data_IF_783505154408
#
_entry.id   IF_783505154408
#
_cell.length_a   1.000
_cell.length_b   1.000
_cell.length_c   1.000
_cell.angle_alpha   90.00
_cell.angle_beta   90.00
_cell.angle_gamma   90.00
#
_symmetry.space_group_name_H-M   'P 1'
#
loop_
_entity.id
_entity.type
_entity.pdbx_description
1 polymer ?
#
# COMPACT_ATOMS: atom_id res chain seq x y z
N UNK A 1 -11.16 6.11 11.58
CA UNK A 1 -10.20 5.53 10.20
C UNK A 1 -10.28 5.49 9.47
N UNK A 2 -9.62 6.18 8.75
CA UNK A 2 -10.01 5.82 7.20
C UNK A 2 -9.79 4.48 6.81
N UNK A 3 -10.63 4.00 6.04
CA UNK A 3 -10.64 2.48 4.90
C UNK A 3 -9.58 2.47 4.27
N UNK A 4 -8.85 1.20 4.28
CA UNK A 4 -7.42 0.71 3.57
C UNK A 4 -8.25 0.93 2.30
N UNK A 5 -9.22 0.85 1.98
CA UNK A 5 -9.14 0.85 0.40
C UNK A 5 -9.42 2.43 -0.27
N UNK A 6 -9.54 3.51 0.81
CA UNK A 6 -9.82 4.52 0.27
C UNK A 6 -7.85 4.61 0.00
N UNK A 7 -7.03 4.60 1.36
CA UNK A 7 -6.31 5.38 0.91
C UNK A 7 -5.01 4.07 -0.39
N UNK A 8 -5.78 3.39 -0.65
CA UNK A 8 -4.73 2.58 -1.62
C UNK A 8 -5.49 3.09 -3.15
N UNK A 9 -6.95 3.60 -2.92
CA UNK A 9 -7.72 4.49 -4.24
C UNK A 9 -6.41 5.78 -4.41
N UNK A 10 -6.32 6.68 -3.06
CA UNK A 10 -5.41 7.75 -3.17
C UNK A 10 -4.18 7.66 -4.15
N UNK A 11 -3.39 6.72 -3.17
CA UNK A 11 -1.98 5.62 -4.12
C UNK A 11 -2.27 5.89 -5.11
N UNK A 12 -3.27 5.01 -5.78
CA UNK A 12 -3.41 4.51 -7.27
C UNK A 12 -3.65 6.19 -7.89
N UNK A 13 -4.70 6.90 -7.78
CA UNK A 13 -4.63 8.40 -8.15
C UNK A 13 -3.49 8.98 -8.15
N UNK A 14 -2.49 8.38 -7.29
CA UNK A 14 -0.89 9.47 -7.66
C UNK A 14 -0.11 8.76 -8.57
N UNK A 15 -0.33 7.31 -8.42
CA UNK A 15 0.78 6.54 -9.81
C UNK A 15 0.19 7.05 -10.84
N UNK A 16 -0.68 6.61 -11.32
CA UNK A 16 -1.22 7.12 -12.49
C UNK A 16 -1.55 8.29 -12.95
N UNK A 17 -1.04 9.30 -12.20
CA UNK A 17 -1.56 10.71 -12.63
C UNK A 17 -0.70 11.45 -13.50
N UNK A 18 0.60 10.93 -13.84
CA UNK A 18 2.01 11.21 -14.35
C UNK A 18 1.31 11.02 -15.94
N UNK A 19 1.41 9.40 -15.83
CA UNK A 19 0.70 8.97 -17.18
C UNK A 19 -0.33 9.17 -17.57
N UNK A 20 -1.20 9.60 -16.86
CA UNK A 20 -2.64 10.20 -17.59
C UNK A 20 -2.56 11.95 -18.28
N UNK A 21 -1.53 12.73 -17.03
CA UNK A 21 -1.12 13.95 -17.55
C UNK A 21 -0.11 13.35 -19.18
N UNK A 22 0.49 12.87 -18.90
CA UNK A 22 1.39 12.21 -20.53
C UNK A 22 0.34 12.17 -21.28
N UNK A 23 -0.74 11.33 -21.67
CA UNK A 23 -1.41 10.89 -22.37
C UNK A 23 -2.19 12.29 -22.90
N UNK A 24 -2.57 12.97 -21.88
CA UNK A 24 -3.96 14.00 -22.29
C UNK A 24 -3.10 15.22 -23.11
N UNK A 25 -1.78 15.73 -22.75
CA UNK A 25 -0.56 15.99 -23.32
C UNK A 25 -0.49 15.64 -24.78
N UNK A 26 -0.32 14.31 -24.87
CA UNK A 26 0.40 13.34 -26.18
C UNK A 26 -0.96 13.73 -27.13
N UNK A 27 -2.22 13.74 -26.45
CA UNK A 27 -3.51 13.89 -27.43
C UNK A 27 -3.96 15.09 -28.11
N UNK A 28 -3.71 16.27 -27.44
CA UNK A 28 -4.11 17.48 -27.92
C UNK A 28 -3.23 18.29 -28.50
N UNK A 29 -2.09 17.69 -28.95
CA UNK A 29 -2.02 17.94 -30.49
C UNK A 29 -1.81 19.57 -31.03
N UNK A 30 -2.23 20.42 -29.90
CA UNK A 30 -2.28 21.99 -30.77
C UNK A 30 -1.26 22.67 -29.85
N UNK A 31 -0.24 22.71 -30.82
CA UNK A 31 0.71 24.23 -30.58
C UNK A 31 0.98 24.37 -28.83
N UNK A 32 2.71 23.67 -28.76
CA UNK A 32 3.34 23.72 -27.86
C UNK A 32 2.60 23.51 -26.31
N UNK A 33 2.68 22.26 -25.75
CA UNK A 33 2.62 22.19 -24.28
C UNK A 33 3.63 23.23 -23.39
N UNK A 34 2.69 24.02 -22.95
CA UNK A 34 3.56 24.85 -22.44
C UNK A 34 4.03 24.48 -20.94
N UNK A 35 5.11 24.87 -20.62
CA UNK A 35 6.19 24.57 -19.89
C UNK A 35 5.12 25.01 -18.51
N UNK A 36 4.30 25.74 -18.18
CA UNK A 36 3.15 26.38 -17.58
C UNK A 36 2.02 25.35 -16.84
N UNK A 37 1.89 24.30 -18.03
CA UNK A 37 1.00 23.22 -17.82
C UNK A 37 1.64 22.34 -16.86
N UNK A 38 3.21 21.96 -17.09
CA UNK A 38 4.12 20.65 -16.67
C UNK A 38 4.86 21.91 -15.27
N UNK A 39 4.89 22.83 -15.02
CA UNK A 39 4.80 23.78 -13.88
C UNK A 39 3.68 23.68 -12.80
N UNK A 40 2.33 23.89 -13.58
CA UNK A 40 1.06 23.28 -12.24
C UNK A 40 0.67 22.50 -12.08
N UNK A 41 1.20 21.20 -13.21
CA UNK A 41 1.08 20.22 -12.50
C UNK A 41 2.06 19.43 -11.44
N UNK A 42 3.47 20.03 -11.59
CA UNK A 42 4.19 19.66 -10.91
C UNK A 42 4.16 19.96 -9.25
N UNK A 43 3.23 21.46 -9.40
CA UNK A 43 3.05 22.00 -7.80
C UNK A 43 1.89 21.40 -7.32
N UNK A 44 0.91 20.58 -8.34
CA UNK A 44 -0.38 19.73 -7.94
C UNK A 44 0.16 18.28 -7.10
N UNK A 45 0.88 17.75 -8.01
CA UNK A 45 1.41 16.60 -7.70
C UNK A 45 2.03 16.57 -6.28
N UNK A 46 3.56 17.56 -6.30
CA UNK A 46 3.89 18.46 -4.62
C UNK A 46 3.11 18.32 -3.76
N UNK A 47 1.86 19.04 -3.68
CA UNK A 47 1.15 19.48 -2.43
C UNK A 47 0.65 17.86 -2.03
N UNK A 48 -0.03 17.37 -2.93
CA UNK A 48 -0.85 15.96 -2.97
C UNK A 48 0.16 15.02 -2.50
N UNK A 49 1.24 14.82 -2.91
CA UNK A 49 2.43 13.96 -2.19
C UNK A 49 2.58 14.63 -1.29
N UNK A 50 2.89 15.92 -0.69
CA UNK A 50 3.30 16.10 0.66
C UNK A 50 2.23 15.85 1.80
N UNK A 51 0.66 15.81 1.65
CA UNK A 51 -0.58 15.30 1.81
C UNK A 51 -0.17 13.75 2.37
N UNK A 52 0.26 13.21 0.88
CA UNK A 52 -0.08 11.92 1.25
C UNK A 52 0.94 11.15 2.85
N UNK A 53 2.09 11.83 2.33
CA UNK A 53 3.71 11.59 3.25
C UNK A 53 3.58 11.67 4.68
N UNK A 54 2.63 12.64 5.05
CA UNK A 54 1.80 13.37 6.14
C UNK A 54 0.45 12.44 6.97
N UNK A 55 -0.06 11.72 5.87
CA UNK A 55 -1.01 10.52 6.00
C UNK A 55 -0.33 9.23 6.63
N UNK A 56 1.01 8.88 5.66
CA UNK A 56 1.53 7.45 5.62
C UNK A 56 1.94 7.74 7.43
N UNK A 57 2.65 8.61 7.48
CA UNK A 57 3.38 9.05 8.49
C UNK A 57 3.08 8.73 9.73
N UNK A 58 1.56 9.47 9.70
CA UNK A 58 0.62 8.75 10.90
C UNK A 58 0.55 7.34 11.05
N UNK A 59 -0.19 6.91 10.08
CA UNK A 59 -0.41 5.48 9.82
C UNK A 59 0.68 4.38 10.24
N UNK A 60 1.28 4.72 9.66
CA UNK A 60 3.09 3.68 9.64
C UNK A 60 4.49 4.19 10.43
N UNK A 61 5.17 3.08 9.98
CA UNK A 61 6.49 4.08 10.52
C UNK A 61 7.09 4.73 9.03
N UNK A 62 8.49 5.68 9.59
CA UNK A 62 8.67 6.44 8.15
C UNK A 62 9.40 5.65 7.54
N UNK A 63 9.95 4.17 7.75
CA UNK A 63 10.09 3.43 6.62
C UNK A 63 9.69 3.13 5.97
N UNK A 64 8.07 2.29 6.32
CA UNK A 64 7.17 1.62 6.04
C UNK A 64 6.60 3.23 4.78
N UNK A 65 6.50 4.33 5.47
CA UNK A 65 6.19 5.32 5.02
C UNK A 65 6.84 5.78 3.46
N UNK A 66 8.20 5.70 3.86
CA UNK A 66 9.07 6.11 2.79
C UNK A 66 8.85 4.31 1.62
N UNK A 67 8.72 3.41 1.59
CA UNK A 67 8.37 2.32 0.94
C UNK A 67 7.17 1.89 0.72
N UNK A 68 6.83 2.92 0.92
CA UNK A 68 5.32 3.64 0.25
C UNK A 68 5.47 4.61 -1.08
N UNK A 69 5.89 5.53 -0.56
CA UNK A 69 5.58 6.90 -0.87
C UNK A 69 6.83 7.12 -2.23
N UNK A 70 8.04 6.51 -2.06
CA UNK A 70 9.52 6.88 -2.91
C UNK A 70 9.18 6.16 -3.86
N UNK A 71 8.45 5.20 -4.38
CA UNK A 71 8.66 4.26 -5.81
C UNK A 71 6.98 5.33 -6.46
N UNK A 72 6.34 6.19 -5.93
CA UNK A 72 5.65 6.61 -7.02
C UNK A 72 6.09 8.03 -7.15
N UNK A 73 7.16 8.54 -6.41
CA UNK A 73 7.70 9.54 -6.59
C UNK A 73 8.88 9.41 -7.35
N UNK A 74 9.29 8.16 -7.66
CA UNK A 74 10.30 8.04 -8.82
C UNK A 74 9.99 7.45 -9.80
N UNK A 75 8.27 7.30 -10.20
CA UNK A 75 7.64 6.36 -11.65
C UNK A 75 7.22 8.28 -11.56
N UNK A 76 7.01 9.44 -10.79
CA UNK A 76 6.32 10.54 -11.80
C UNK A 76 7.66 11.02 -12.01
N UNK A 77 8.84 11.05 -11.46
CA UNK A 77 10.11 12.14 -11.97
C UNK A 77 10.58 11.76 -13.49
N UNK A 78 10.38 10.04 -13.34
CA UNK A 78 10.87 9.24 -14.00
C UNK A 78 9.96 9.36 -16.04
N UNK A 79 8.58 9.93 -15.22
CA UNK A 79 7.30 9.88 -16.54
C UNK A 79 8.43 11.50 -17.06
N UNK A 80 8.02 12.43 -16.12
CA UNK A 80 8.47 13.59 -16.26
C UNK A 80 9.60 14.07 -17.10
N UNK A 81 10.71 13.48 -16.56
CA UNK A 81 12.35 13.41 -17.31
C UNK A 81 12.21 13.12 -18.81
N UNK A 82 11.04 11.95 -18.89
CA UNK A 82 11.25 10.97 -20.55
C UNK A 82 10.30 12.06 -21.31
N UNK A 83 9.10 13.01 -20.65
CA UNK A 83 8.45 13.66 -21.50
C UNK A 83 9.36 14.75 -21.90
N UNK A 84 9.65 15.59 -20.69
CA UNK A 84 10.72 16.88 -21.26
C UNK A 84 11.50 16.54 -22.46
N UNK A 85 12.10 15.42 -22.05
CA UNK A 85 13.25 14.54 -22.88
C UNK A 85 12.54 14.18 -24.74
N UNK A 86 11.66 13.48 -24.77
CA UNK A 86 10.87 13.41 -25.99
C UNK A 86 10.19 14.49 -26.94
N UNK A 87 9.70 15.41 -26.01
CA UNK A 87 9.32 16.54 -26.65
C UNK A 87 9.73 18.19 -26.81
N UNK A 88 11.57 17.71 -26.32
CA UNK A 88 12.40 18.71 -26.11
C UNK A 88 11.62 20.78 -25.35
N UNK A 89 10.87 20.12 -24.48
CA UNK A 89 10.29 20.49 -23.72
C UNK A 89 11.85 22.02 -23.05
N UNK A 90 10.92 23.20 -23.32
CA UNK A 90 12.38 23.99 -22.65
C UNK A 90 12.36 24.46 -21.24
N UNK A 91 11.40 23.93 -20.51
CA UNK A 91 11.17 23.49 -18.90
C UNK A 91 12.29 22.74 -18.15
N UNK A 92 12.79 22.79 -16.81
CA UNK A 92 13.45 22.20 -16.28
C UNK A 92 12.16 21.27 -15.29
N UNK A 93 12.65 19.98 -14.60
CA UNK A 93 12.08 19.42 -13.61
C UNK A 93 13.22 19.50 -12.85
N UNK A 94 12.71 19.82 -11.37
CA UNK A 94 13.89 19.24 -10.07
C UNK A 94 12.80 18.45 -9.92
N UNK A 95 13.48 17.32 -9.92
CA UNK A 95 13.12 15.96 -9.47
C UNK A 95 12.57 16.10 -7.80
N UNK A 96 11.79 15.27 -8.02
CA UNK A 96 10.55 15.14 -6.43
C UNK A 96 11.36 14.41 -5.67
N UNK A 97 12.14 12.75 -6.46
CA UNK A 97 12.89 12.17 -5.48
C UNK A 97 14.30 13.28 -4.47
N UNK A 98 15.10 13.88 -5.22
CA UNK A 98 15.84 15.06 -4.63
C UNK A 98 14.91 16.05 -3.74
N UNK A 99 13.80 16.58 -3.79
CA UNK A 99 13.27 17.35 -3.05
C UNK A 99 12.51 16.94 -1.81
N UNK A 100 12.41 15.44 -1.98
CA UNK A 100 11.25 15.17 -0.39
C UNK A 100 12.43 14.17 0.05
N UNK A 101 13.93 13.28 -0.49
CA UNK A 101 14.05 12.40 0.09
C UNK A 101 16.10 12.42 -0.30
N UNK A 102 16.29 14.09 -0.47
CA UNK A 102 18.08 14.14 -1.13
C UNK A 102 18.67 13.54 -2.11
N UNK A 103 17.45 12.81 -2.69
CA UNK A 103 18.30 11.41 -3.27
C UNK A 103 18.16 11.79 -4.75
N UNK A 104 18.85 10.92 -6.06
CA UNK A 104 18.63 11.25 -7.19
C UNK A 104 18.73 9.77 -7.83
N UNK A 105 19.16 9.22 -7.31
CA UNK A 105 18.83 7.52 -7.81
C UNK A 105 17.98 6.52 -7.61
N UNK A 106 16.47 6.97 -7.97
CA UNK A 106 15.18 6.40 -7.39
C UNK A 106 15.24 5.66 -8.39
N UNK A 107 16.26 5.86 -9.78
CA UNK A 107 15.87 4.66 -10.62
C UNK A 107 16.07 3.20 -10.16
N UNK A 108 17.35 3.27 -9.38
CA UNK A 108 18.24 2.76 -8.80
C UNK A 108 17.52 1.81 -7.22
N UNK A 109 17.18 2.47 -5.99
CA UNK A 109 16.47 2.46 -4.81
C UNK A 109 15.34 2.15 -4.73
N UNK A 110 14.24 2.26 -5.52
CA UNK A 110 13.26 1.33 -6.01
C UNK A 110 13.06 -0.02 -6.07
N UNK A 111 14.33 -0.58 -6.81
CA UNK A 111 14.93 -2.21 -6.85
C UNK A 111 15.32 -2.77 -5.36
N UNK A 112 16.03 -2.40 -4.58
CA UNK A 112 16.42 -2.10 -3.41
C UNK A 112 15.27 -2.20 -2.45
N UNK A 113 14.19 -0.96 -2.67
CA UNK A 113 12.88 -1.35 -1.81
C UNK A 113 12.03 -2.73 -2.25
N UNK A 114 12.20 -3.03 -3.59
CA UNK A 114 11.50 -4.14 -3.98
C UNK A 114 12.36 -5.21 -3.23
N UNK A 115 13.62 -5.50 -3.45
CA UNK A 115 14.07 -6.56 -2.76
C UNK A 115 14.12 -6.61 -1.18
N UNK A 116 14.64 -5.54 -0.63
CA UNK A 116 14.00 -5.32 0.94
C UNK A 116 12.62 -5.66 1.05
N UNK A 117 11.60 -5.51 0.38
CA UNK A 117 10.09 -5.83 0.88
C UNK A 117 9.89 -7.54 0.15
N UNK A 118 10.39 -7.72 -0.75
CA UNK A 118 9.99 -9.14 -1.34
C UNK A 118 11.25 -10.46 -0.36
N UNK A 119 11.90 -10.09 0.36
CA UNK A 119 12.91 -10.45 0.99
C UNK A 119 12.43 -10.88 2.40
N UNK A 120 11.61 -10.01 3.07
CA UNK A 120 11.16 -9.75 4.51
C UNK A 120 9.53 -10.03 4.29
N UNK A 121 8.68 -10.83 4.75
CA UNK A 121 7.14 -10.84 4.49
C UNK A 121 6.93 -10.09 5.55
N UNK A 122 7.39 -9.20 6.29
CA UNK A 122 6.24 -7.95 7.78
C UNK A 122 6.20 -7.12 7.44
N UNK A 123 6.04 -6.36 5.55
CA UNK A 123 5.94 -5.13 5.27
C UNK A 123 4.54 -5.09 4.94
N UNK A 124 3.45 -4.47 5.11
CA UNK A 124 1.98 -4.25 4.94
C UNK A 124 1.53 -4.58 3.64
N UNK A 125 0.40 -4.83 3.28
CA UNK A 125 -0.16 -5.38 1.79
C UNK A 125 -0.08 -4.18 1.12
N UNK A 126 -0.19 -2.75 1.41
CA UNK A 126 -0.14 -1.99 0.62
C UNK A 126 1.40 -1.13 0.30
N UNK A 127 2.41 -1.86 0.66
CA UNK A 127 3.23 -1.47 0.34
C UNK A 127 3.64 -2.58 -1.20
N UNK A 128 3.18 -3.87 -1.35
CA UNK A 128 3.34 -4.18 -2.59
C UNK A 128 2.40 -4.01 -3.75
N UNK A 129 1.18 -3.76 -2.97
CA UNK A 129 0.50 -3.02 -4.05
C UNK A 129 0.75 -1.91 -4.57
N UNK A 130 1.24 -0.97 -3.94
CA UNK A 130 1.96 0.12 -4.59
C UNK A 130 3.14 -0.10 -5.79
N UNK A 131 4.01 -1.35 -5.17
CA UNK A 131 4.83 -1.29 -5.76
C UNK A 131 4.42 -2.37 -7.25
N UNK A 132 3.43 -2.74 -6.95
CA UNK A 132 2.87 -3.36 -8.16
C UNK A 132 2.08 -2.31 -9.27
N UNK A 133 1.52 -1.42 -8.55
CA UNK A 133 1.21 -0.16 -9.56
C UNK A 133 1.87 0.35 -10.18
N UNK A 134 3.13 0.63 -9.26
CA UNK A 134 4.35 1.77 -10.16
C UNK A 134 4.96 0.59 -11.11
N UNK A 135 5.18 -0.68 -11.06
CA UNK A 135 6.24 -1.32 -12.20
C UNK A 135 5.12 -1.81 -13.33
N UNK A 136 3.68 -1.77 -13.15
CA UNK A 136 2.55 -1.56 -13.63
C UNK A 136 2.18 -0.76 -15.00
N UNK A 137 2.54 0.23 -14.40
CA UNK A 137 2.34 1.73 -14.78
C UNK A 137 4.09 1.73 -15.93
N UNK A 138 4.45 0.94 -16.48
CA UNK A 138 5.76 0.83 -16.73
C UNK A 138 7.24 1.52 -16.36
N UNK A 139 7.11 1.95 -15.05
CA UNK A 139 8.53 2.12 -14.34
C UNK A 139 9.71 1.41 -15.09
N UNK A 140 10.43 2.07 -15.84
CA UNK A 140 11.70 0.94 -15.94
C UNK A 140 12.85 1.35 -14.72
N UNK A 141 13.15 2.63 -14.11
CA UNK A 141 14.21 2.58 -13.61
C UNK A 141 15.77 2.12 -14.01
N UNK A 142 16.32 1.43 -13.34
CA UNK A 142 17.84 0.96 -13.76
C UNK A 142 18.06 0.20 -15.27
N UNK A 143 16.41 -0.62 -15.17
CA UNK A 143 15.95 -1.43 -16.83
C UNK A 143 15.85 -0.55 -17.84
N UNK A 144 15.89 0.70 -18.07
CA UNK A 144 15.94 1.89 -18.75
C UNK A 144 16.02 1.58 -20.17
N UNK A 145 17.56 0.65 -20.55
CA UNK A 145 18.26 0.85 -21.39
C UNK A 145 17.90 -0.70 -21.87
N UNK A 146 16.79 -1.53 -21.26
CA UNK A 146 16.54 -2.93 -21.73
C UNK A 146 15.38 -3.05 -20.90
N UNK A 147 14.18 -2.62 -21.40
CA UNK A 147 12.89 -2.90 -20.39
C UNK A 147 12.31 -4.26 -20.39
N UNK A 148 12.82 -5.01 -21.49
CA UNK A 148 12.35 -6.63 -21.31
C UNK A 148 13.23 -6.89 -20.63
N UNK A 149 14.19 -6.72 -19.63
CA UNK A 149 14.72 -7.69 -19.10
C UNK A 149 14.14 -8.34 -17.72
N UNK A 150 14.77 -9.58 -18.03
CA UNK A 150 13.99 -11.00 -17.37
C UNK A 150 13.48 -10.12 -15.72
N UNK A 151 14.78 -10.00 -15.37
CA UNK A 151 14.81 -9.89 -13.55
C UNK A 151 13.84 -8.71 -13.46
N UNK A 152 13.46 -7.67 -14.07
CA UNK A 152 12.47 -6.62 -14.29
C UNK A 152 10.59 -7.51 -14.24
N UNK A 153 10.77 -8.68 -14.57
CA UNK A 153 9.69 -9.53 -14.64
C UNK A 153 9.57 -10.31 -13.59
N UNK A 154 10.72 -10.93 -13.34
CA UNK A 154 10.70 -11.58 -11.90
C UNK A 154 10.28 -11.05 -11.07
N UNK A 155 10.46 -9.43 -10.56
CA UNK A 155 9.63 -8.46 -9.75
C UNK A 155 8.34 -8.31 -9.76
N UNK A 156 7.67 -7.97 -10.68
CA UNK A 156 6.39 -8.11 -11.03
C UNK A 156 5.63 -9.50 -10.93
N UNK A 157 6.59 -11.33 -10.83
CA UNK A 157 5.69 -12.31 -11.00
C UNK A 157 6.15 -12.40 -9.35
N UNK A 158 6.36 -12.15 -8.86
CA UNK A 158 7.01 -12.26 -7.23
C UNK A 158 5.97 -11.62 -6.16
N UNK A 159 6.01 -9.86 -6.63
CA UNK A 159 5.09 -9.00 -6.07
C UNK A 159 3.69 -10.07 -6.41
N UNK A 160 3.06 -10.16 -7.46
CA UNK A 160 1.97 -10.92 -7.77
C UNK A 160 1.31 -11.98 -7.21
N UNK A 161 2.78 -13.04 -6.84
CA UNK A 161 2.33 -13.87 -6.06
C UNK A 161 1.77 -14.31 -4.96
N UNK A 162 3.08 -13.07 -4.16
CA UNK A 162 2.68 -13.00 -2.34
C UNK A 162 0.76 -11.70 -2.27
N UNK A 163 0.95 -11.07 -3.16
CA UNK A 163 -0.39 -10.51 -2.84
C UNK A 163 -1.38 -11.32 -3.51
N UNK A 164 -1.25 -12.49 -4.10
CA UNK A 164 -2.20 -13.63 -4.26
C UNK A 164 -2.59 -14.33 -3.06
N UNK A 165 -1.33 -14.68 -2.23
CA UNK A 165 -1.18 -15.04 -0.88
C UNK A 165 -1.98 -14.24 0.07
N UNK A 166 -1.65 -13.43 0.18
CA UNK A 166 -2.82 -12.46 0.88
C UNK A 166 -3.43 -11.77 0.99
N UNK A 167 -4.71 -12.18 -0.60
CA UNK A 167 -6.22 -12.19 -0.75
C UNK A 167 -6.47 -13.52 -0.62
N UNK A 168 -5.72 -14.49 -0.39
CA UNK A 168 -6.06 -16.20 -0.31
C UNK A 168 -6.21 -16.34 1.19
N UNK A 169 -5.60 -15.91 2.34
CA UNK A 169 -5.41 -15.57 3.48
C UNK A 169 -6.83 -15.28 4.23
N UNK A 170 -7.31 -13.41 3.64
CA UNK A 170 -7.81 -12.77 3.74
C UNK A 170 -9.68 -13.71 3.82
N UNK A 171 -9.60 -14.64 2.47
CA UNK A 171 -10.66 -15.20 2.35
C UNK A 171 -11.10 -16.31 3.40
N UNK A 172 -10.44 -17.30 3.22
CA UNK A 172 -10.14 -18.07 4.44
C UNK A 172 -10.44 -17.40 5.95
N UNK A 173 -10.37 -16.61 6.57
CA UNK A 173 -10.40 -15.91 7.83
C UNK A 173 -11.78 -15.75 7.74
N UNK A 174 -11.95 -14.79 6.86
CA UNK A 174 -13.79 -14.40 6.74
C UNK A 174 -14.57 -15.60 6.67
N UNK A 175 -14.22 -16.61 5.74
CA UNK A 175 -15.21 -17.64 5.58
C UNK A 175 -14.97 -18.60 7.48
N UNK A 176 -13.96 -18.45 8.08
CA UNK A 176 -13.94 -19.58 9.38
C UNK A 176 -14.55 -18.76 10.45
N UNK A 177 -14.83 -17.29 10.49
CA UNK A 177 -15.32 -16.08 11.20
C UNK A 177 -16.93 -16.51 11.10
N UNK A 178 -17.34 -16.79 9.33
CA UNK A 178 -18.62 -16.93 9.02
C UNK A 178 -18.94 -18.04 9.19
N UNK A 179 -18.36 -18.99 9.61
CA UNK A 179 -18.70 -20.20 10.35
C UNK A 179 -18.68 -20.34 11.87
N UNK A 180 -17.75 -19.74 12.20
CA UNK A 180 -17.57 -20.08 13.95
C UNK A 180 -19.15 -18.75 14.52
N UNK A 181 -19.20 -18.01 13.62
CA UNK A 181 -20.39 -17.09 13.96
C UNK A 181 -21.57 -18.00 14.29
N UNK A 182 -21.75 -18.30 12.84
CA UNK A 182 -22.79 -19.56 12.65
C UNK A 182 -22.85 -20.70 12.99
N UNK A 183 -21.92 -20.98 14.43
CA UNK A 183 -22.06 -22.04 15.00
C UNK A 183 -22.29 -21.43 16.81
N UNK A 184 -22.76 -20.69 17.18
CA UNK A 184 -23.28 -20.15 18.12
C UNK A 184 -24.87 -19.87 18.07
N UNK A 185 -25.68 -21.00 17.58
CA UNK A 185 -26.96 -21.60 17.83
C UNK A 185 -27.03 -22.26 19.13
N UNK A 186 -26.86 -21.64 20.33
CA UNK A 186 -27.40 -22.47 21.68
C UNK A 186 -28.19 -23.76 21.04
N UNK A 187 -28.02 -24.98 20.90
CA UNK A 187 -29.65 -25.70 21.54
C UNK A 187 -29.91 -24.96 22.82
N UNK A 188 -31.50 -24.85 22.78
CA UNK A 188 -32.77 -24.44 23.16
C UNK A 188 -32.89 -25.98 23.83
N UNK A 189 -32.99 -25.87 24.89
CA UNK A 189 -33.24 -26.81 26.05
C UNK A 189 -33.10 -27.08 27.04
N UNK A 190 -34.08 -26.71 28.40
CA UNK A 190 -34.51 -26.47 29.23
C UNK A 190 -34.05 -27.21 30.54
N UNK A 191 -32.43 -27.96 29.82
CA UNK A 191 -32.15 -28.61 30.99
C UNK A 191 -30.35 -28.29 31.69
N UNK A 192 -30.18 -26.78 31.06
CA UNK A 192 -29.07 -26.87 31.13
C UNK A 192 -29.02 -25.62 32.49
N UNK A 193 -30.31 -24.98 32.79
CA UNK A 193 -30.48 -24.16 33.92
C UNK A 193 -30.25 -25.43 35.10
N UNK A 194 -30.15 -26.48 35.66
CA UNK A 194 -30.08 -26.77 36.79
C UNK A 194 -28.24 -27.25 36.73
N UNK A 195 -27.73 -27.22 35.85
CA UNK A 195 -26.03 -27.85 35.72
C UNK A 195 -25.34 -26.74 36.34
N UNK A 196 -25.89 -25.10 36.01
CA UNK A 196 -25.18 -24.11 36.63
C UNK A 196 -25.40 -23.57 37.58
N UNK A 197 -26.92 -24.13 38.51
CA UNK A 197 -26.84 -23.61 39.60
C UNK A 197 -26.73 -24.60 40.79
N UNK A 198 -26.49 -26.25 40.07
CA UNK A 198 -25.49 -27.10 41.09
C UNK A 198 -23.89 -26.43 41.87
N UNK A 199 -23.03 -25.56 40.68
CA UNK A 199 -21.82 -25.44 40.71
C UNK A 199 -21.61 -24.05 41.51
N UNK A 200 -22.79 -23.13 41.13
CA UNK A 200 -22.82 -21.93 42.38
C UNK A 200 -22.58 -22.30 43.65
N UNK A 201 -23.67 -23.22 44.26
CA UNK A 201 -23.71 -23.81 45.09
C UNK A 201 -23.27 -24.60 46.12
N UNK A 202 -21.83 -25.32 45.44
CA UNK A 202 -20.73 -25.20 45.85
C UNK A 202 -19.79 -24.63 46.23
N UNK A 203 -19.83 -24.12 45.54
CA UNK A 203 -18.64 -22.63 45.58
C UNK A 203 -19.47 -21.65 46.75
N UNK A 204 -19.97 -21.31 46.96
CA UNK A 204 -20.44 -20.40 47.92
C UNK A 204 -20.58 -21.34 50.16
N UNK A 205 -20.83 -22.83 49.71
CA UNK A 205 -21.12 -23.46 50.70
C UNK A 205 -19.74 -24.22 51.59
N UNK A 206 -18.77 -24.43 50.65
CA UNK A 206 -17.68 -25.20 51.08
C UNK A 206 -16.48 -24.02 51.77
N UNK A 207 -16.46 -22.13 51.77
CA UNK A 207 -15.79 -21.66 52.42
C UNK A 207 -16.62 -21.52 53.81
N UNK A 208 -17.47 -21.33 54.10
CA UNK A 208 -18.30 -21.25 55.13
C UNK A 208 -18.56 -22.24 56.08
N UNK A 209 -18.13 -24.02 55.45
CA UNK A 209 -18.40 -24.75 56.66
C UNK A 209 -16.89 -24.47 57.57
N UNK A 210 -15.92 -24.26 56.89
CA UNK A 210 -14.54 -24.28 57.57
C UNK A 210 -14.07 -22.85 59.07
N UNK A 211 -14.86 -21.88 58.61
CA UNK A 211 -15.32 -20.83 59.70
C UNK A 211 -15.95 -21.51 60.77
N UNK A 212 -16.67 -22.18 60.73
CA UNK A 212 -17.45 -22.85 62.13
C UNK A 212 -17.14 -23.82 62.67
N UNK A 213 -15.54 -24.37 61.95
CA UNK A 213 -15.18 -25.59 62.74
C UNK A 213 -13.56 -25.84 63.28
N UNK A 214 -13.60 -24.13 63.40
CA UNK A 214 -12.46 -23.68 63.75
C UNK A 214 -12.30 -23.11 65.19
#
# INVERSE_FOLDING_TARGET
MQSELQLLSQLSDLVYSASDFKKTLMLNNAGKTSDQEVLKFREKIRAQLLAMQNQLNTDYSSKIAEFILFPIIANVDEKFMLLITERELPCHWDTLQAEFYGRTDGGEFVFDVLDEVLSNKIYPKISYEVLLMVLQDDFLGKYYHNPNHAERHQYISRVKSILKDFNQNTNINEEVVATTTSRQQMPNSRKAQNIVWGVVAICILVPLGIYFFA
#
